data_IF_718322794986
#
_entry.id   IF_718322794986
#
_cell.length_a   1.000
_cell.length_b   1.000
_cell.length_c   1.000
_cell.angle_alpha   90.00
_cell.angle_beta   90.00
_cell.angle_gamma   90.00
#
_symmetry.space_group_name_H-M   'P 1'
#
loop_
_entity.id
_entity.type
_entity.pdbx_description
1 polymer ?
#
# COMPACT_ATOMS: atom_id res chain seq x y z
N UNK A 1 3.20 -1.37 -39.62
CA UNK A 1 2.13 -1.27 -39.31
C UNK A 1 1.67 -0.77 -38.17
N UNK A 2 0.50 0.54 -38.02
CA UNK A 2 0.21 0.69 -36.65
C UNK A 2 -0.86 -0.06 -36.42
N UNK A 3 -1.03 -0.63 -35.23
CA UNK A 3 -2.41 -1.18 -34.81
C UNK A 3 -2.79 -0.94 -33.96
N UNK A 4 -4.32 -0.69 -33.56
CA UNK A 4 -4.87 0.00 -32.40
C UNK A 4 -4.78 -0.73 -31.44
N UNK A 5 -5.57 0.10 -30.33
CA UNK A 5 -5.21 -0.70 -28.39
C UNK A 5 -6.35 -2.25 -28.84
N UNK A 6 -6.98 -2.45 -29.50
CA UNK A 6 -8.05 -3.45 -29.54
C UNK A 6 -7.32 -4.33 -30.62
N UNK A 7 -7.01 -3.87 -31.29
CA UNK A 7 -5.97 -4.70 -32.12
C UNK A 7 -4.16 -5.90 -31.04
N UNK A 8 -3.83 -4.99 -30.40
CA UNK A 8 -2.84 -4.83 -29.57
C UNK A 8 -3.28 -6.32 -28.27
N UNK A 9 -4.71 -5.51 -27.93
CA UNK A 9 -4.86 -6.71 -26.85
C UNK A 9 -5.30 -7.92 -27.35
N UNK A 10 -5.98 -8.16 -28.52
CA UNK A 10 -6.10 -9.17 -29.21
C UNK A 10 -5.28 -10.27 -28.81
N UNK A 11 -4.22 -9.33 -29.60
CA UNK A 11 -2.78 -9.98 -30.04
C UNK A 11 -1.77 -10.72 -28.73
N UNK A 12 -2.49 -9.81 -27.34
CA UNK A 12 -1.58 -10.51 -26.51
C UNK A 12 -2.23 -11.04 -25.39
N UNK A 13 -3.88 -11.33 -25.98
CA UNK A 13 -4.81 -12.16 -25.30
C UNK A 13 -4.21 -13.76 -25.94
N UNK A 14 -4.45 -13.77 -27.28
CA UNK A 14 -3.36 -14.86 -28.10
C UNK A 14 -2.61 -15.55 -27.66
N UNK A 15 -1.25 -14.52 -27.33
CA UNK A 15 -0.15 -15.20 -27.36
C UNK A 15 -0.02 -15.65 -26.16
N UNK A 16 -1.29 -15.06 -24.52
CA UNK A 16 -0.91 -15.36 -23.48
C UNK A 16 -1.79 -16.77 -23.02
N UNK A 17 -2.95 -17.03 -23.63
CA UNK A 17 -3.63 -18.12 -24.05
C UNK A 17 -3.52 -19.25 -24.01
N UNK A 18 -2.24 -19.54 -24.22
CA UNK A 18 -1.34 -21.00 -25.15
C UNK A 18 -1.95 -20.84 -26.12
N UNK A 19 -1.82 -19.95 -27.51
CA UNK A 19 -2.37 -20.27 -28.65
C UNK A 19 -3.87 -20.39 -28.89
N UNK A 20 -4.81 -19.55 -27.86
CA UNK A 20 -6.49 -20.04 -27.95
C UNK A 20 -6.96 -20.89 -27.05
N UNK A 21 -6.14 -21.26 -26.02
CA UNK A 21 -6.33 -22.88 -25.32
C UNK A 21 -7.32 -22.64 -24.57
N UNK A 22 -6.96 -21.33 -24.07
CA UNK A 22 -8.26 -20.63 -22.72
C UNK A 22 -9.68 -20.45 -22.98
N UNK A 23 -10.29 -20.76 -22.11
CA UNK A 23 -11.39 -20.14 -22.45
C UNK A 23 -11.71 -19.00 -21.60
N UNK A 24 -12.63 -18.09 -22.10
CA UNK A 24 -12.93 -16.63 -21.35
C UNK A 24 -14.38 -16.88 -20.18
N UNK A 25 -13.79 -16.43 -19.43
CA UNK A 25 -14.80 -16.48 -18.28
C UNK A 25 -15.33 -15.47 -18.48
N UNK A 26 -17.35 -15.68 -18.51
CA UNK A 26 -18.14 -14.72 -19.11
C UNK A 26 -18.44 -14.29 -17.48
N UNK A 27 -18.92 -13.54 -17.17
CA UNK A 27 -19.42 -12.93 -15.86
C UNK A 27 -20.81 -12.70 -16.26
N UNK A 28 -21.61 -13.33 -14.74
CA UNK A 28 -22.76 -13.42 -14.50
C UNK A 28 -23.68 -12.28 -14.50
N UNK A 29 -24.97 -11.98 -14.78
CA UNK A 29 -25.43 -11.16 -13.88
C UNK A 29 -25.45 -10.37 -12.98
N UNK A 30 -25.26 -11.65 -11.65
CA UNK A 30 -24.79 -11.58 -10.27
C UNK A 30 -23.54 -10.80 -10.05
N UNK A 31 -22.68 -11.80 -10.51
CA UNK A 31 -21.50 -10.88 -10.18
C UNK A 31 -20.96 -9.63 -10.70
N UNK A 32 -21.66 -9.37 -11.82
CA UNK A 32 -21.76 -8.06 -12.29
C UNK A 32 -22.03 -6.99 -11.40
N UNK A 33 -23.01 -7.77 -10.91
CA UNK A 33 -23.81 -6.44 -9.60
C UNK A 33 -22.85 -6.60 -8.38
N UNK A 34 -22.60 -7.36 -8.53
CA UNK A 34 -21.25 -7.52 -6.89
C UNK A 34 -20.25 -6.66 -7.15
N UNK A 35 -19.94 -6.68 -8.79
CA UNK A 35 -18.69 -5.93 -8.93
C UNK A 35 -19.22 -4.29 -9.25
N UNK A 36 -20.08 -4.08 -9.45
CA UNK A 36 -20.70 -2.96 -9.46
C UNK A 36 -20.77 -2.32 -7.52
N UNK A 37 -21.64 -2.94 -7.21
CA UNK A 37 -21.73 -2.73 -5.87
C UNK A 37 -20.44 -2.56 -4.89
N UNK A 38 -18.95 -3.06 -5.24
CA UNK A 38 -17.29 -3.09 -4.45
C UNK A 38 -17.12 -1.77 -5.56
N UNK A 39 -17.33 -1.46 -6.34
CA UNK A 39 -17.01 -0.11 -7.40
C UNK A 39 -17.96 1.21 -6.41
N UNK A 40 -19.40 0.95 -5.93
CA UNK A 40 -19.46 1.98 -5.59
C UNK A 40 -19.54 2.14 -3.59
N UNK A 41 -19.42 1.13 -2.95
CA UNK A 41 -18.80 0.84 -2.22
C UNK A 41 -17.26 1.51 -1.72
N UNK A 42 -16.54 1.06 -2.54
CA UNK A 42 -15.36 1.16 -2.14
C UNK A 42 -14.80 1.86 -3.63
N UNK A 43 -14.42 1.43 -4.62
CA UNK A 43 -12.88 1.64 -5.26
C UNK A 43 -13.48 3.14 -6.05
N UNK A 44 -14.76 3.73 -6.07
CA UNK A 44 -14.96 4.68 -6.41
C UNK A 44 -14.87 6.03 -5.23
N UNK A 45 -15.21 5.88 -3.85
CA UNK A 45 -15.58 6.63 -2.87
C UNK A 45 -14.14 7.50 -2.65
N UNK A 46 -14.27 8.57 -2.21
CA UNK A 46 -13.61 9.20 -1.74
C UNK A 46 -12.25 8.96 -0.40
N UNK A 47 -13.09 8.01 -0.11
CA UNK A 47 -12.59 7.18 2.03
C UNK A 47 -11.37 6.38 1.25
N UNK A 48 -11.93 5.99 0.11
CA UNK A 48 -10.80 5.17 -0.37
C UNK A 48 -9.60 5.69 -1.45
N UNK A 49 -9.95 6.39 -2.52
CA UNK A 49 -8.88 6.95 -3.10
C UNK A 49 -7.76 8.05 -2.27
N UNK A 50 -8.32 8.57 -1.54
CA UNK A 50 -7.90 9.73 -1.00
C UNK A 50 -7.61 9.43 0.80
N UNK A 51 -8.15 8.80 1.20
CA UNK A 51 -8.35 8.26 2.47
C UNK A 51 -8.70 9.72 3.59
N UNK A 52 -8.69 9.78 4.96
CA UNK A 52 -8.63 10.72 5.85
C UNK A 52 -7.02 11.00 6.15
N UNK A 53 -6.43 11.77 5.99
CA UNK A 53 -5.05 12.41 6.28
C UNK A 53 -5.14 12.74 8.05
N UNK A 54 -4.71 11.93 8.70
CA UNK A 54 -4.79 12.04 10.31
C UNK A 54 -4.15 13.21 10.42
N UNK A 55 -4.26 14.12 11.86
CA UNK A 55 -3.44 15.24 12.06
C UNK A 55 -1.97 14.75 12.67
N UNK A 56 -1.70 15.83 12.09
CA UNK A 56 0.67 15.16 11.88
C UNK A 56 1.12 16.47 12.95
N UNK A 57 1.73 16.08 13.65
CA UNK A 57 2.79 16.69 14.26
C UNK A 57 4.17 16.66 14.11
N UNK A 58 4.25 15.47 13.33
CA UNK A 58 5.52 14.63 12.62
C UNK A 58 5.51 14.61 11.04
N UNK A 59 5.78 14.80 10.15
CA UNK A 59 5.91 14.34 8.77
C UNK A 59 7.65 14.66 7.83
N UNK A 60 8.41 13.35 7.65
CA UNK A 60 9.07 12.86 7.28
C UNK A 60 8.81 12.55 5.53
N UNK A 61 9.56 12.32 4.93
CA UNK A 61 10.13 11.74 3.70
C UNK A 61 11.23 11.23 3.24
N UNK A 62 11.52 10.37 2.43
CA UNK A 62 12.42 10.06 1.35
C UNK A 62 12.15 8.74 0.92
N UNK A 63 13.26 9.19 -0.32
CA UNK A 63 13.39 8.10 -1.58
C UNK A 63 14.35 6.99 -1.28
N UNK A 64 14.19 5.58 -1.42
CA UNK A 64 15.74 4.97 -1.30
C UNK A 64 15.49 3.98 -2.60
N UNK A 65 16.14 3.17 -2.63
CA UNK A 65 16.17 2.25 -3.77
C UNK A 65 15.07 1.37 -3.85
N UNK A 66 14.14 1.01 -2.71
CA UNK A 66 12.89 0.22 -2.54
C UNK A 66 11.77 0.86 -2.83
N UNK A 67 11.78 2.52 -3.01
CA UNK A 67 11.27 2.69 -3.22
C UNK A 67 10.85 4.15 -2.27
N UNK A 68 9.81 5.61 -2.10
CA UNK A 68 9.63 5.91 -1.55
C UNK A 68 8.74 5.83 -0.51
N UNK A 69 9.66 6.52 0.70
CA UNK A 69 8.59 6.31 2.11
C UNK A 69 8.53 7.56 2.48
N UNK A 70 7.11 7.87 2.96
CA UNK A 70 6.15 9.15 3.47
C UNK A 70 5.54 8.55 4.95
N UNK A 71 5.61 9.24 5.90
CA UNK A 71 5.44 9.16 7.24
C UNK A 71 4.95 9.89 7.76
N UNK A 72 3.21 10.34 8.30
CA UNK A 72 2.80 11.08 9.36
C UNK A 72 2.55 10.59 10.40
N UNK A 73 3.05 11.24 11.73
CA UNK A 73 2.30 11.05 12.82
C UNK A 73 1.66 11.95 14.22
N UNK A 74 1.35 11.31 14.77
CA UNK A 74 0.20 12.53 15.65
C UNK A 74 0.99 11.80 16.95
N UNK A 75 1.75 12.93 17.88
CA UNK A 75 2.53 12.47 18.85
C UNK A 75 1.78 13.22 20.08
N UNK A 76 1.42 12.77 20.93
CA UNK A 76 0.77 13.61 22.42
C UNK A 76 1.72 13.00 23.32
N UNK A 77 2.31 13.80 24.39
CA UNK A 77 3.33 13.40 25.62
C UNK A 77 4.37 12.31 25.19
N UNK A 78 4.97 12.57 24.27
CA UNK A 78 5.58 11.58 23.40
C UNK A 78 5.03 10.26 23.08
N UNK A 79 3.74 9.82 23.18
CA UNK A 79 3.47 9.04 22.70
C UNK A 79 2.55 9.03 21.32
N UNK A 80 2.89 7.80 20.32
CA UNK A 80 2.27 8.28 19.17
C UNK A 80 0.62 7.66 19.31
N UNK A 81 0.32 8.68 19.11
CA UNK A 81 -1.33 8.49 19.33
C UNK A 81 -2.07 8.09 17.67
N UNK A 82 -1.87 8.41 16.67
CA UNK A 82 -1.63 7.82 15.27
C UNK A 82 -0.89 8.10 14.14
N UNK A 83 -0.29 7.05 13.91
CA UNK A 83 0.87 7.13 12.66
C UNK A 83 0.21 6.57 10.94
N UNK A 84 0.75 6.87 10.01
CA UNK A 84 -0.05 6.73 8.65
C UNK A 84 1.61 6.51 8.00
N UNK A 85 1.61 5.14 7.63
CA UNK A 85 3.03 5.16 5.98
C UNK A 85 2.35 5.52 4.95
N UNK A 86 2.59 6.34 3.82
CA UNK A 86 2.55 6.87 2.63
C UNK A 86 4.11 6.45 2.00
N UNK A 87 3.54 5.96 0.25
CA UNK A 87 4.89 5.65 -0.80
C UNK A 87 4.31 5.01 -2.17
N UNK A 88 5.15 5.03 -2.51
CA UNK A 88 5.26 3.83 -3.65
C UNK A 88 6.34 2.60 -3.21
N UNK A 89 6.20 2.39 -2.30
CA UNK A 89 6.31 1.12 -1.75
C UNK A 89 5.54 -0.29 -2.06
N UNK A 90 6.52 -1.37 -2.23
CA UNK A 90 5.43 -2.65 -2.63
C UNK A 90 5.72 -3.43 -1.19
N UNK A 91 4.39 -3.32 -0.71
CA UNK A 91 4.13 -4.36 -0.13
C UNK A 91 3.16 -5.53 -0.03
N UNK A 92 3.32 -7.26 0.20
CA UNK A 92 2.43 -7.86 0.14
C UNK A 92 1.48 -8.18 1.57
N UNK A 93 1.88 -7.42 2.28
CA UNK A 93 0.54 -7.68 3.57
C UNK A 93 0.52 -6.26 3.76
N UNK A 94 -0.62 -5.48 4.43
CA UNK A 94 -1.60 -4.33 4.91
C UNK A 94 -0.12 -3.61 5.74
N UNK A 95 0.11 -2.26 5.32
CA UNK A 95 0.90 -1.88 6.14
C UNK A 95 -0.13 -1.45 7.67
N UNK A 96 -1.00 -1.06 7.75
CA UNK A 96 -2.01 -0.79 8.61
C UNK A 96 -1.64 -1.66 10.01
N UNK A 97 -1.42 -3.11 9.88
CA UNK A 97 -0.67 -3.90 11.33
C UNK A 97 0.45 -3.65 12.02
N UNK A 98 1.05 -2.73 11.34
CA UNK A 98 2.58 -2.06 11.56
C UNK A 98 1.79 -1.30 12.37
N UNK A 99 1.37 -0.10 11.52
CA UNK A 99 0.66 1.26 11.87
C UNK A 99 0.31 1.41 13.36
N UNK A 100 -0.95 0.25 13.67
CA UNK A 100 -1.51 -0.22 14.94
C UNK A 100 -0.77 -0.69 16.18
N UNK A 101 0.21 -1.50 15.68
CA UNK A 101 1.27 -1.66 16.50
C UNK A 101 1.83 -1.01 16.86
N UNK A 102 2.37 0.26 16.39
CA UNK A 102 2.67 1.33 16.82
C UNK A 102 2.54 2.62 17.38
N UNK A 103 0.90 2.27 17.09
CA UNK A 103 -0.21 3.33 18.34
C UNK A 103 -0.09 3.01 19.60
N UNK A 104 0.21 4.27 20.78
CA UNK A 104 0.21 3.80 22.09
C UNK A 104 1.56 3.54 22.65
N UNK A 105 2.43 3.13 21.94
CA UNK A 105 3.77 3.30 22.00
C UNK A 105 4.67 4.78 22.10
N UNK A 106 5.89 4.90 22.76
CA UNK A 106 6.75 5.64 22.59
C UNK A 106 7.32 5.89 21.49
N UNK A 107 7.06 7.33 20.88
CA UNK A 107 8.16 7.90 20.26
C UNK A 107 9.41 8.53 19.92
N UNK A 108 10.06 7.34 20.12
CA UNK A 108 11.26 7.16 20.57
C UNK A 108 12.27 5.83 19.93
N UNK A 109 13.54 5.85 19.36
CA UNK A 109 14.03 5.15 17.95
C UNK A 109 13.84 3.72 18.53
N UNK A 110 14.41 3.31 20.12
CA UNK A 110 14.70 2.14 20.58
C UNK A 110 13.58 1.34 20.68
N UNK A 111 12.20 1.82 21.12
CA UNK A 111 10.58 1.97 21.25
C UNK A 111 10.14 1.28 19.91
N UNK A 112 10.53 2.11 18.49
CA UNK A 112 9.96 2.21 17.50
C UNK A 112 10.72 0.71 17.02
N UNK A 113 11.85 0.61 16.83
CA UNK A 113 12.84 -0.42 16.67
C UNK A 113 12.63 -1.56 17.36
N UNK A 114 12.00 -2.01 18.45
CA UNK A 114 11.91 -3.30 19.33
C UNK A 114 10.47 -3.57 18.90
N UNK A 115 9.33 -2.90 17.89
CA UNK A 115 8.18 -2.95 17.42
C UNK A 115 8.53 -3.97 16.36
N UNK A 116 9.29 -2.87 15.40
CA UNK A 116 9.94 -3.11 13.60
C UNK A 116 9.95 -4.40 13.75
N UNK A 117 11.38 -4.71 14.51
CA UNK A 117 11.78 -6.11 14.80
C UNK A 117 10.91 -7.43 14.92
N UNK A 118 9.56 -7.09 14.93
CA UNK A 118 8.61 -7.99 15.45
C UNK A 118 7.80 -8.54 14.03
N UNK A 119 7.91 -7.65 12.98
CA UNK A 119 7.75 -7.37 11.92
C UNK A 119 8.81 -8.29 10.86
N UNK A 120 8.44 -8.84 9.79
CA UNK A 120 9.02 -9.17 8.48
C UNK A 120 8.68 -8.33 7.98
N UNK A 121 9.61 -7.03 8.29
CA UNK A 121 9.44 -5.81 7.23
C UNK A 121 9.71 -5.74 5.73
N UNK A 122 10.27 -6.71 4.91
CA UNK A 122 10.04 -6.54 3.74
C UNK A 122 8.64 -7.50 3.00
N UNK A 123 7.84 -7.81 4.21
CA UNK A 123 6.86 -8.29 3.27
C UNK A 123 5.29 -6.73 3.59
N UNK A 124 5.53 -6.19 4.60
CA UNK A 124 5.14 -4.58 4.69
C UNK A 124 5.56 -3.54 3.08
N UNK A 125 7.26 -3.49 3.37
CA UNK A 125 7.66 -2.18 3.34
C UNK A 125 8.66 -3.12 1.56
N UNK A 126 8.32 -4.06 1.21
CA UNK A 126 9.41 -4.29 0.04
C UNK A 126 11.01 -4.74 -0.18
N UNK A 127 11.37 -3.61 -0.23
CA UNK A 127 12.96 -3.72 -0.56
C UNK A 127 13.58 -2.49 0.48
N UNK A 128 12.49 -1.90 1.24
CA UNK A 128 13.11 -0.99 2.50
C UNK A 128 13.66 -2.01 3.67
N UNK A 129 14.21 -1.23 3.96
CA UNK A 129 15.14 -2.22 5.25
C UNK A 129 14.35 -1.32 6.73
N UNK A 130 14.46 -2.21 7.69
CA UNK A 130 14.04 -1.57 9.27
C UNK A 130 15.18 -0.20 9.31
N UNK A 131 16.41 -0.44 9.17
CA UNK A 131 17.10 0.89 9.22
C UNK A 131 16.79 1.93 8.62
N UNK A 132 16.65 1.72 7.07
CA UNK A 132 16.18 2.86 6.13
C UNK A 132 14.42 3.61 7.14
N UNK A 133 13.87 2.56 7.48
CA UNK A 133 12.20 3.23 7.90
C UNK A 133 12.60 3.83 9.36
N UNK A 134 13.66 3.34 10.32
CA UNK A 134 14.03 4.04 11.40
C UNK A 134 14.55 5.39 10.98
N UNK A 135 15.63 5.61 9.75
CA UNK A 135 16.09 6.95 9.72
C UNK A 135 15.18 8.24 9.04
N UNK A 136 13.99 7.16 7.93
CA UNK A 136 12.88 7.91 7.79
C UNK A 136 11.93 8.86 9.25
N UNK A 137 12.11 8.27 9.79
CA UNK A 137 11.22 8.14 11.24
C UNK A 137 12.03 9.25 12.09
N UNK A 138 13.19 9.50 12.16
CA UNK A 138 13.92 10.05 12.91
C UNK A 138 15.21 10.98 12.58
N UNK A 139 14.98 11.20 10.98
CA UNK A 139 15.74 12.40 10.42
C UNK A 139 15.48 13.25 10.75
#
# INVERSE_FOLDING_TARGET
NEIDIKAFWELIHLYLSEDGSSEEILLSEVEMAEIKKMRDERFATWDWNYGSSPKFDIYNEKRFAGGKIEFAAEVKEGIIDSIRFFGDYLGIRPVDEVEESLSGRKFEIDSVRKILEQFPVGEYFGKITLDELLQVMFA
#
